data_IF_744573659852
#
_entry.id   IF_744573659852
#
_cell.length_a   1.000
_cell.length_b   1.000
_cell.length_c   1.000
_cell.angle_alpha   90.00
_cell.angle_beta   90.00
_cell.angle_gamma   90.00
#
_symmetry.space_group_name_H-M   'P 1'
#
loop_
_entity.id
_entity.type
_entity.pdbx_description
1 polymer ?
#
# COMPACT_ATOMS: atom_id res chain seq x y z
N UNK A 1 20.48 16.54 -3.49
CA UNK A 1 19.41 15.94 -3.91
C UNK A 1 18.97 14.65 -3.50
N UNK A 2 19.87 13.74 -3.74
CA UNK A 2 20.01 12.05 -3.54
C UNK A 2 19.55 12.01 -1.92
N UNK A 3 20.26 12.72 -1.19
CA UNK A 3 20.31 12.42 -0.17
C UNK A 3 18.45 12.55 0.64
N UNK A 4 18.25 13.77 0.25
CA UNK A 4 16.35 14.07 0.35
C UNK A 4 15.62 12.87 -0.23
N UNK A 5 15.93 12.18 -1.38
CA UNK A 5 15.34 11.36 -2.20
C UNK A 5 15.42 9.86 -1.08
N UNK A 6 16.73 9.26 -0.62
CA UNK A 6 17.02 8.85 0.45
C UNK A 6 15.93 8.61 1.63
N UNK A 7 15.87 9.40 2.36
CA UNK A 7 14.89 10.33 3.12
C UNK A 7 13.78 9.92 2.68
N UNK A 8 13.10 10.38 2.18
CA UNK A 8 11.67 10.42 1.52
C UNK A 8 11.17 8.72 1.31
N UNK A 9 12.24 7.98 0.89
CA UNK A 9 12.08 6.96 0.45
C UNK A 9 12.12 5.38 1.98
N UNK A 10 12.96 6.15 3.26
CA UNK A 10 13.37 5.40 4.21
C UNK A 10 11.71 6.02 5.25
N UNK A 11 11.52 7.11 5.52
CA UNK A 11 10.22 7.58 6.00
C UNK A 11 9.14 6.72 5.59
N UNK A 12 9.04 6.29 4.22
CA UNK A 12 7.89 5.60 4.25
C UNK A 12 8.01 4.29 4.08
N UNK A 13 9.37 3.40 4.00
CA UNK A 13 8.99 2.64 4.45
C UNK A 13 8.72 2.04 6.01
N UNK A 14 9.23 3.03 6.59
CA UNK A 14 9.14 3.43 8.15
C UNK A 14 7.34 3.12 8.27
N UNK A 15 6.25 4.21 7.34
CA UNK A 15 5.11 4.11 7.62
C UNK A 15 4.26 2.99 7.68
N UNK A 16 5.03 2.22 6.24
CA UNK A 16 4.51 1.04 5.96
C UNK A 16 4.87 0.03 7.36
N UNK A 17 5.60 0.04 7.84
CA UNK A 17 6.40 -0.95 8.70
C UNK A 17 5.63 -0.49 10.13
N UNK A 18 5.04 0.55 10.45
CA UNK A 18 3.96 1.24 11.16
C UNK A 18 2.49 0.39 11.02
N UNK A 19 2.20 0.49 10.05
CA UNK A 19 1.06 0.22 9.74
C UNK A 19 0.46 -1.27 9.68
N UNK A 20 2.05 -2.18 9.29
CA UNK A 20 1.90 -3.72 9.32
C UNK A 20 2.04 -4.04 10.25
N UNK A 21 2.77 -3.58 11.99
CA UNK A 21 3.24 -3.66 12.65
C UNK A 21 2.06 -3.34 13.64
N UNK A 22 0.47 -3.06 12.96
CA UNK A 22 -0.59 -2.93 13.86
C UNK A 22 -1.27 -4.37 14.03
N UNK A 23 -1.61 -4.63 15.46
CA UNK A 23 -2.68 -6.13 16.08
C UNK A 23 -3.65 -6.01 14.82
N UNK A 24 -4.49 -7.35 14.62
CA UNK A 24 -5.65 -7.04 13.68
C UNK A 24 -6.42 -6.44 13.78
N UNK A 25 -6.81 -6.34 15.25
CA UNK A 25 -8.18 -5.42 15.13
C UNK A 25 -7.59 -4.15 15.63
N UNK A 26 -6.94 -3.76 15.83
CA UNK A 26 -6.75 -1.74 15.44
C UNK A 26 -6.57 -1.83 14.13
N UNK A 27 -5.42 -2.68 13.09
CA UNK A 27 -5.98 -2.60 11.66
C UNK A 27 -7.46 -2.54 11.38
N UNK A 28 -8.40 -3.45 11.73
CA UNK A 28 -9.63 -4.25 11.33
C UNK A 28 -10.78 -2.42 11.70
N UNK A 29 -10.18 -2.24 12.82
CA UNK A 29 -10.88 -0.82 13.35
C UNK A 29 -10.82 0.46 12.64
N UNK A 30 -9.35 0.72 12.17
CA UNK A 30 -9.35 1.91 11.07
C UNK A 30 -9.76 1.61 9.99
N UNK A 31 -9.75 0.26 9.09
CA UNK A 31 -10.61 0.05 8.21
C UNK A 31 -12.14 0.41 8.56
N UNK A 32 -13.01 -0.21 9.28
CA UNK A 32 -14.05 0.06 9.72
C UNK A 32 -14.51 1.42 9.53
N UNK A 33 -13.47 2.35 10.21
CA UNK A 33 -13.78 3.96 10.49
C UNK A 33 -13.70 4.67 9.34
N UNK A 34 -12.91 3.70 8.30
CA UNK A 34 -12.40 5.05 6.51
C UNK A 34 -14.05 3.94 5.99
N UNK A 35 -14.82 3.33 6.28
CA UNK A 35 -15.92 2.39 5.79
C UNK A 35 -17.12 3.30 6.09
N UNK A 36 -17.27 3.43 7.01
CA UNK A 36 -18.05 4.20 7.68
C UNK A 36 -18.47 5.89 7.68
N UNK A 37 -17.02 6.45 7.66
CA UNK A 37 -16.78 8.09 7.41
C UNK A 37 -17.03 7.83 5.65
N UNK A 38 -16.37 6.69 4.49
CA UNK A 38 -17.47 7.18 3.30
C UNK A 38 -18.73 6.62 3.15
N UNK A 39 -19.28 5.79 3.50
CA UNK A 39 -20.74 5.52 3.70
C UNK A 39 -21.52 6.88 4.21
N UNK A 40 -20.88 7.29 5.28
CA UNK A 40 -21.74 8.82 5.80
C UNK A 40 -21.64 9.74 4.80
N UNK A 41 -20.55 9.88 3.84
CA UNK A 41 -20.30 11.23 3.31
C UNK A 41 -21.48 11.24 1.87
N UNK A 42 -21.19 9.55 1.33
CA UNK A 42 -22.57 9.05 0.30
C UNK A 42 -23.35 8.72 0.53
N UNK A 43 -24.39 8.61 2.11
CA UNK A 43 -25.52 9.45 2.03
C UNK A 43 -26.00 10.51 1.97
N UNK A 44 -25.40 11.30 3.16
CA UNK A 44 -25.10 12.95 3.01
C UNK A 44 -25.93 13.24 1.78
N UNK A 45 -24.75 13.29 0.68
CA UNK A 45 -25.18 13.42 -0.62
C UNK A 45 -26.40 13.25 -1.38
N UNK A 46 -26.70 11.47 -1.13
CA UNK A 46 -27.79 10.93 -1.60
C UNK A 46 -28.79 10.61 -1.19
N UNK A 47 -29.23 11.90 -0.08
CA UNK A 47 -30.13 11.71 0.91
C UNK A 47 -31.01 10.17 1.52
N UNK A 48 -30.31 9.34 0.97
CA UNK A 48 -30.55 7.86 2.07
C UNK A 48 -29.58 7.60 3.43
N UNK A 49 -30.96 7.29 3.99
CA UNK A 49 -30.83 6.75 5.32
C UNK A 49 -30.13 5.19 5.15
N UNK A 50 -29.33 4.25 5.76
CA UNK A 50 -28.96 3.36 5.53
C UNK A 50 -28.99 2.96 7.15
N UNK A 51 -30.19 1.71 7.19
CA UNK A 51 -29.89 0.55 8.33
C UNK A 51 -28.65 -0.04 9.24
N UNK A 52 -29.02 0.60 10.25
CA UNK A 52 -27.38 -0.17 10.84
C UNK A 52 -27.38 -1.67 10.63
N UNK A 53 -28.17 -2.69 10.41
CA UNK A 53 -27.71 -3.71 10.05
C UNK A 53 -27.42 -3.89 8.21
N UNK A 54 -27.97 -3.28 7.80
CA UNK A 54 -27.28 -2.72 6.51
C UNK A 54 -25.73 -2.70 6.28
N UNK A 55 -25.49 -1.22 7.11
CA UNK A 55 -24.10 -0.75 7.19
C UNK A 55 -23.43 -1.54 7.88
N UNK A 56 -23.29 -2.47 8.79
CA UNK A 56 -22.58 -3.48 9.50
C UNK A 56 -22.10 -4.84 8.68
N UNK A 57 -23.64 -5.24 7.56
CA UNK A 57 -23.14 -6.31 6.22
C UNK A 57 -22.23 -5.11 5.61
N UNK A 58 -22.13 -4.35 5.34
CA UNK A 58 -21.43 -3.17 4.42
C UNK A 58 -19.67 -3.43 4.73
N UNK A 59 -19.80 -2.99 6.13
CA UNK A 59 -18.06 -3.47 7.14
C UNK A 59 -17.64 -4.87 6.63
N UNK A 60 -18.57 -5.37 7.04
CA UNK A 60 -18.26 -7.35 7.02
C UNK A 60 -17.61 -7.66 5.58
N UNK A 61 -18.44 -7.38 4.86
CA UNK A 61 -18.02 -7.56 3.14
C UNK A 61 -16.39 -6.85 2.67
N UNK A 62 -16.58 -5.73 3.23
CA UNK A 62 -15.57 -4.28 2.83
C UNK A 62 -14.28 -4.35 3.16
N UNK A 63 -14.32 -4.94 4.72
CA UNK A 63 -13.16 -4.12 5.47
C UNK A 63 -12.23 -5.00 5.20
N UNK A 64 -12.02 -6.41 4.78
CA UNK A 64 -10.79 -7.20 4.32
C UNK A 64 -10.48 -6.13 2.94
N UNK A 65 -11.34 -6.29 1.99
CA UNK A 65 -10.34 -5.58 0.29
C UNK A 65 -10.45 -3.84 1.00
N UNK A 66 -10.94 -3.20 1.90
CA UNK A 66 -10.18 -1.67 2.03
C UNK A 66 -8.84 -1.96 2.41
N UNK A 67 -8.77 -2.74 3.83
CA UNK A 67 -7.48 -3.17 4.55
C UNK A 67 -6.38 -3.15 2.77
N UNK A 68 -6.59 -4.45 2.16
CA UNK A 68 -5.83 -4.71 1.20
C UNK A 68 -5.47 -3.62 -0.27
N UNK A 69 -6.50 -2.90 -0.43
CA UNK A 69 -6.06 -1.50 -0.87
C UNK A 69 -4.99 -0.62 -0.59
N UNK A 70 -5.82 -0.43 0.64
CA UNK A 70 -4.24 0.40 1.70
C UNK A 70 -3.32 0.13 1.44
N UNK A 71 -3.14 -1.47 1.76
CA UNK A 71 -1.72 -1.71 1.00
C UNK A 71 -1.33 -1.62 -0.43
N UNK A 72 -1.83 -2.15 -1.32
CA UNK A 72 -1.51 -1.41 -2.85
C UNK A 72 -1.02 -0.63 -3.16
N UNK A 73 -2.06 0.66 -2.47
CA UNK A 73 -1.77 2.19 -2.58
C UNK A 73 0.27 2.44 -1.53
N UNK A 74 0.20 1.99 -0.57
CA UNK A 74 1.51 1.93 0.17
C UNK A 74 2.66 1.25 -0.61
N UNK A 75 2.22 0.63 -1.22
CA UNK A 75 3.37 -0.43 -2.04
C UNK A 75 3.55 0.59 -3.54
N UNK A 76 2.44 1.09 -3.87
CA UNK A 76 2.50 2.13 -4.84
C UNK A 76 3.32 3.42 -5.04
N UNK A 77 3.23 3.85 -3.84
CA UNK A 77 3.88 4.83 -3.59
C UNK A 77 5.45 4.75 -3.53
N UNK A 78 5.64 3.90 -2.52
CA UNK A 78 7.14 2.68 -1.80
C UNK A 78 7.62 3.04 -3.53
N UNK A 79 7.33 2.46 -4.45
CA UNK A 79 7.72 1.79 -5.73
C UNK A 79 7.94 3.60 -7.01
N UNK A 80 6.73 4.38 -6.32
CA UNK A 80 7.11 5.74 -7.36
C UNK A 80 8.57 6.15 -6.41
N UNK A 81 8.27 6.34 -5.44
CA UNK A 81 9.93 7.08 -4.51
C UNK A 81 10.98 6.20 -4.74
N UNK A 82 10.83 4.89 -4.63
CA UNK A 82 12.20 3.93 -5.12
C UNK A 82 12.49 4.24 -6.28
N UNK A 83 11.95 3.92 -7.39
CA UNK A 83 11.87 4.49 -8.76
C UNK A 83 12.48 6.03 -9.12
N UNK A 84 12.28 6.99 -8.40
CA UNK A 84 12.22 8.12 -8.57
C UNK A 84 14.03 8.60 -8.14
N UNK A 85 14.31 7.71 -6.61
CA UNK A 85 15.66 7.46 -5.79
C UNK A 85 16.71 6.92 -7.57
N UNK A 86 16.09 6.02 -7.95
CA UNK A 86 17.18 5.20 -9.11
C UNK A 86 17.46 5.95 -10.21
N UNK A 87 16.08 6.97 -10.76
CA UNK A 87 16.60 7.69 -11.96
C UNK A 87 17.62 8.72 -11.33
N UNK A 88 18.09 8.44 -10.22
CA UNK A 88 19.54 9.74 -9.98
C UNK A 88 20.81 9.30 -9.95
N UNK A 89 21.11 7.90 -10.61
CA UNK A 89 22.09 7.14 -11.01
C UNK A 89 22.08 6.85 -12.31
N UNK A 90 23.21 6.93 -12.99
CA UNK A 90 23.77 6.73 -13.87
C UNK A 90 22.97 4.89 -14.57
N UNK A 91 21.81 4.45 -14.25
CA UNK A 91 21.30 3.48 -14.64
C UNK A 91 20.44 3.19 -15.97
N UNK A 92 20.75 2.17 -16.62
CA UNK A 92 19.94 1.80 -17.87
C UNK A 92 18.27 2.11 -17.49
N UNK A 93 17.27 2.23 -18.30
CA UNK A 93 16.15 2.04 -17.62
C UNK A 93 15.55 0.97 -18.02
N UNK A 94 16.31 -0.11 -18.35
CA UNK A 94 15.79 -1.65 -17.88
C UNK A 94 16.33 -2.45 -16.22
N UNK A 95 17.29 -1.56 -15.90
CA UNK A 95 18.22 -1.90 -14.72
C UNK A 95 17.23 -1.26 -13.28
N UNK A 96 16.73 0.46 -13.96
CA UNK A 96 15.80 1.06 -13.03
C UNK A 96 14.52 0.55 -12.82
N UNK A 97 14.27 -0.22 -14.07
CA UNK A 97 12.74 -1.19 -13.67
C UNK A 97 13.17 -2.62 -12.60
N UNK A 98 14.19 -3.32 -13.22
CA UNK A 98 14.32 -4.21 -12.18
C UNK A 98 14.72 -4.36 -11.10
N UNK A 99 15.73 -3.18 -10.99
CA UNK A 99 16.14 -2.79 -8.93
C UNK A 99 14.73 -2.45 -8.50
N UNK A 100 14.00 -1.47 -8.68
CA UNK A 100 13.17 -1.22 -8.35
C UNK A 100 11.67 -2.13 -7.87
N UNK A 101 11.63 -3.10 -8.82
CA UNK A 101 11.11 -4.32 -8.65
C UNK A 101 11.33 -4.72 -7.52
N UNK A 102 12.54 -5.64 -7.44
CA UNK A 102 13.24 -6.28 -6.58
C UNK A 102 13.38 -5.34 -5.36
N UNK A 103 13.72 -4.25 -5.05
CA UNK A 103 13.50 -3.69 -3.57
C UNK A 103 11.90 -3.80 -3.27
N UNK A 104 11.15 -3.43 -3.51
CA UNK A 104 10.02 -3.29 -3.26
C UNK A 104 9.32 -4.65 -2.99
N UNK A 105 10.03 -6.05 -3.98
CA UNK A 105 9.67 -7.46 -3.77
C UNK A 105 10.14 -7.62 -2.31
N UNK A 106 11.66 -7.42 -2.19
CA UNK A 106 11.86 -7.87 -0.88
C UNK A 106 11.88 -6.69 0.31
N UNK A 107 11.09 -5.95 0.34
CA UNK A 107 10.70 -5.55 1.11
C UNK A 107 9.00 -5.62 1.48
N UNK A 108 8.88 -6.29 0.62
CA UNK A 108 6.89 -6.62 0.67
C UNK A 108 7.38 -8.13 1.12
N UNK A 109 8.11 -8.71 1.18
CA UNK A 109 8.42 -10.14 1.66
C UNK A 109 8.67 -10.01 2.96
N UNK A 110 9.70 -9.05 3.33
CA UNK A 110 10.18 -8.84 4.85
C UNK A 110 8.94 -8.04 5.54
N UNK A 111 8.37 -7.72 5.40
CA UNK A 111 7.07 -7.12 5.61
C UNK A 111 5.87 -8.38 6.11
N UNK A 112 5.73 -8.91 5.72
CA UNK A 112 4.63 -10.51 5.39
C UNK A 112 5.52 -11.17 6.48
N UNK A 113 7.19 -11.50 6.60
CA UNK A 113 7.64 -12.34 7.53
C UNK A 113 7.53 -11.53 8.54
N UNK A 114 7.50 -10.15 8.87
CA UNK A 114 7.55 -9.38 10.18
C UNK A 114 5.62 -9.51 10.91
N UNK A 115 4.68 -9.44 9.71
CA UNK A 115 3.08 -9.85 10.30
C UNK A 115 3.39 -11.21 10.86
N UNK A 116 3.60 -12.34 10.65
CA UNK A 116 3.92 -13.03 11.29
C UNK A 116 3.66 -13.12 12.91
N UNK A 117 4.55 -12.52 13.67
CA UNK A 117 5.30 -12.14 14.62
C UNK A 117 4.16 -11.22 15.57
N UNK A 118 2.75 -10.74 14.95
CA UNK A 118 2.02 -9.64 14.88
C UNK A 118 0.77 -10.11 15.52
N UNK A 119 -0.11 -9.98 16.39
CA UNK A 119 -0.56 -10.76 17.16
C UNK A 119 -1.83 -10.53 16.25
N UNK A 120 -2.95 -12.11 16.15
CA UNK A 120 -3.49 -12.02 15.10
C UNK A 120 -3.46 -11.84 13.72
N UNK A 121 -2.27 -11.63 13.30
CA UNK A 121 -1.78 -11.30 11.94
C UNK A 121 -1.54 -12.89 11.20
N UNK A 122 -1.44 -13.02 10.14
CA UNK A 122 -1.49 -14.33 9.72
C UNK A 122 -0.34 -13.63 8.01
N UNK A 123 1.12 -14.08 8.10
CA UNK A 123 1.86 -13.43 7.00
C UNK A 123 1.12 -14.21 5.88
N UNK A 124 1.24 -14.03 4.48
CA UNK A 124 0.78 -14.65 3.47
C UNK A 124 1.18 -14.38 2.25
N UNK A 125 1.91 -15.19 1.31
CA UNK A 125 2.32 -14.88 0.38
C UNK A 125 1.71 -14.08 -0.77
N UNK A 126 0.64 -14.73 -0.99
CA UNK A 126 -0.67 -13.92 -1.69
C UNK A 126 -0.71 -12.67 -1.23
N UNK A 127 -0.77 -12.18 0.36
CA UNK A 127 -0.70 -10.82 0.30
C UNK A 127 0.84 -9.88 0.22
N UNK A 128 2.09 -10.60 -0.84
CA UNK A 128 3.02 -10.28 -1.67
C UNK A 128 2.13 -9.65 -2.06
N UNK A 129 1.80 -11.21 -3.16
CA UNK A 129 1.79 -10.38 -4.37
C UNK A 129 0.71 -9.66 -4.89
N UNK A 130 -0.31 -9.27 -3.60
CA UNK A 130 -1.52 -7.86 -3.67
C UNK A 130 -0.64 -7.15 -3.37
N UNK A 131 0.23 -6.45 -2.77
CA UNK A 131 1.36 -5.86 -2.50
C UNK A 131 2.06 -5.06 -3.52
N UNK A 132 2.81 -6.33 -4.27
CA UNK A 132 3.48 -6.07 -5.73
C UNK A 132 2.57 -5.62 -7.25
N UNK A 133 1.59 -5.46 -6.81
CA UNK A 133 0.60 -5.29 -7.77
C UNK A 133 0.99 -3.72 -7.82
N UNK A 134 0.55 -3.02 -6.61
CA UNK A 134 0.90 -1.99 -6.26
C UNK A 134 2.55 -1.38 -6.88
N UNK A 135 3.41 -1.98 -6.39
CA UNK A 135 4.55 -1.48 -6.99
C UNK A 135 4.51 -1.59 -8.33
N UNK A 136 4.38 -2.75 -9.17
CA UNK A 136 4.46 -3.13 -10.50
C UNK A 136 3.90 -1.64 -10.95
N UNK A 137 2.90 -1.38 -10.78
CA UNK A 137 1.56 0.11 -11.18
C UNK A 137 2.39 0.92 -10.98
N UNK A 138 3.12 1.11 -9.76
CA UNK A 138 3.97 2.55 -9.77
C UNK A 138 5.31 2.53 -10.27
N UNK A 139 5.81 1.39 -10.93
CA UNK A 139 7.20 1.71 -11.46
C UNK A 139 6.99 1.56 -12.75
N UNK A 140 5.78 1.25 -13.54
CA UNK A 140 5.00 1.23 -14.98
C UNK A 140 4.92 2.69 -15.41
N UNK A 141 4.60 3.29 -14.76
CA UNK A 141 3.64 4.91 -14.42
C UNK A 141 4.88 5.43 -15.09
N UNK A 142 6.22 5.60 -13.54
CA UNK A 142 7.12 6.28 -13.95
C UNK A 142 7.81 6.05 -14.77
N UNK A 143 8.16 4.66 -14.97
CA UNK A 143 8.96 4.11 -16.01
C UNK A 143 8.22 4.64 -18.07
N UNK A 144 7.11 4.70 -18.10
CA UNK A 144 6.49 5.01 -18.88
C UNK A 144 6.64 6.37 -19.63
N UNK A 145 6.65 7.43 -18.58
CA UNK A 145 7.25 9.15 -18.57
C UNK A 145 8.83 9.13 -18.84
N UNK A 146 9.71 8.04 -18.74
CA UNK A 146 11.19 8.09 -18.77
C UNK A 146 11.36 8.12 -20.36
N UNK A 147 10.80 6.63 -20.99
CA UNK A 147 10.76 6.49 -22.18
C UNK A 147 10.13 7.17 -23.44
N UNK A 148 9.13 8.44 -22.86
CA UNK A 148 8.58 9.29 -23.75
C UNK A 148 9.35 10.73 -23.31
N UNK A 149 10.74 10.75 -22.59
CA UNK A 149 11.58 12.52 -22.94
C UNK A 149 12.92 12.17 -23.59
#
# INVERSE_FOLDING_TARGET
MKFIKYLLVIIWMILIFYFSNQPANNSSNQSKGVIIKSITAVTKIVNKNISEKELEKIIYITEKPVRKLAHIFLYFVLALLVTWLLKSYNLEYNQIFLYSIMICILYSFSDEIHQLFISGRSGSIIDVFIDNLGSYLGVFIINKRIKST
#
